data_IF_854938376390
#
_entry.id   IF_854938376390
#
_cell.length_a   1.000
_cell.length_b   1.000
_cell.length_c   1.000
_cell.angle_alpha   90.00
_cell.angle_beta   90.00
_cell.angle_gamma   90.00
#
_symmetry.space_group_name_H-M   'P 1'
#
loop_
_entity.id
_entity.type
_entity.pdbx_description
1 polymer ?
#
# COMPACT_ATOMS: atom_id res chain seq x y z
N UNK A 1 11.39 27.27 -54.11
CA UNK A 1 11.52 25.96 -52.90
C UNK A 1 10.43 25.69 -53.25
N UNK A 2 10.12 24.67 -53.76
CA UNK A 2 8.74 23.69 -53.66
C UNK A 2 9.18 22.18 -53.16
N UNK A 3 8.26 22.11 -52.51
CA UNK A 3 8.46 20.17 -52.17
C UNK A 3 7.38 19.98 -50.84
N UNK A 4 5.86 19.65 -50.94
CA UNK A 4 5.31 18.58 -51.00
C UNK A 4 5.81 17.90 -49.63
N UNK A 5 4.93 16.92 -48.87
CA UNK A 5 3.10 16.97 -48.50
C UNK A 5 2.96 15.96 -47.38
N UNK A 6 1.88 16.25 -46.60
CA UNK A 6 1.08 15.32 -45.67
C UNK A 6 1.24 14.22 -46.08
N UNK A 7 1.63 13.21 -44.86
CA UNK A 7 1.19 11.62 -45.45
C UNK A 7 1.81 11.24 -43.40
N UNK A 8 1.31 10.27 -42.64
CA UNK A 8 0.28 9.15 -42.71
C UNK A 8 -0.21 8.97 -41.77
N UNK A 9 -1.91 8.38 -41.95
CA UNK A 9 -2.52 7.46 -40.82
C UNK A 9 -1.70 6.36 -40.90
N UNK A 10 -1.97 5.41 -39.46
CA UNK A 10 -1.34 3.90 -39.08
C UNK A 10 -2.09 3.50 -38.12
N UNK A 11 -3.53 3.15 -37.91
CA UNK A 11 -4.09 2.67 -36.74
C UNK A 11 -4.44 1.33 -36.99
N UNK A 12 -4.09 0.33 -36.82
CA UNK A 12 -4.25 -1.17 -36.76
C UNK A 12 -3.16 -2.10 -36.31
N UNK A 13 -4.09 -2.84 -35.37
CA UNK A 13 -3.23 -4.12 -34.82
C UNK A 13 -4.31 -4.42 -33.96
N UNK A 14 -5.42 -4.69 -34.09
CA UNK A 14 -6.22 -6.18 -33.68
C UNK A 14 -5.73 -7.54 -34.09
N UNK A 15 -5.90 -8.35 -32.43
CA UNK A 15 -5.15 -9.70 -32.70
C UNK A 15 -3.38 -9.94 -31.78
N UNK A 16 -4.93 -10.34 -30.78
CA UNK A 16 -4.39 -12.11 -30.42
C UNK A 16 -4.76 -12.24 -28.70
N UNK A 17 -5.69 -12.85 -28.95
CA UNK A 17 -6.00 -13.24 -27.49
C UNK A 17 -5.43 -14.68 -27.63
N UNK A 18 -5.15 -15.42 -25.78
CA UNK A 18 -4.70 -16.50 -25.68
C UNK A 18 -3.53 -17.15 -26.22
N UNK A 19 -2.75 -17.50 -25.48
CA UNK A 19 -1.81 -18.16 -25.12
C UNK A 19 -0.97 -17.71 -23.91
N UNK A 20 -0.48 -18.33 -23.02
CA UNK A 20 -0.80 -19.91 -22.27
C UNK A 20 -0.36 -19.79 -20.83
N UNK A 21 -1.44 -20.62 -19.82
CA UNK A 21 -1.32 -20.59 -18.30
C UNK A 21 -0.99 -21.73 -17.97
N UNK A 22 0.63 -22.58 -18.26
CA UNK A 22 0.87 -23.69 -18.36
C UNK A 22 2.60 -23.57 -18.07
N UNK A 23 2.89 -23.01 -17.17
CA UNK A 23 4.32 -22.93 -16.69
C UNK A 23 4.51 -22.66 -15.51
N UNK A 24 3.94 -23.92 -14.47
CA UNK A 24 5.03 -23.37 -13.22
C UNK A 24 4.63 -25.29 -12.53
N UNK A 25 4.67 -25.85 -13.45
CA UNK A 25 4.42 -27.61 -12.65
C UNK A 25 5.84 -27.98 -13.50
N UNK A 26 7.11 -27.60 -12.14
CA UNK A 26 8.33 -28.43 -12.03
C UNK A 26 8.11 -29.72 -11.73
N UNK A 27 8.47 -31.50 -11.86
CA UNK A 27 7.59 -32.17 -11.65
C UNK A 27 8.72 -32.44 -10.09
N UNK A 28 8.14 -32.47 -8.90
CA UNK A 28 8.25 -32.58 -7.91
C UNK A 28 8.75 -34.38 -7.62
N UNK A 29 10.13 -34.68 -7.23
CA UNK A 29 11.06 -35.70 -6.49
C UNK A 29 9.68 -36.60 -6.18
N UNK A 30 10.45 -37.91 -6.13
CA UNK A 30 9.70 -39.05 -5.42
C UNK A 30 9.83 -38.44 -4.19
N UNK A 31 8.71 -39.33 -3.32
CA UNK A 31 8.76 -39.06 -1.77
C UNK A 31 9.54 -39.79 -1.09
N UNK A 32 10.96 -39.22 -0.68
CA UNK A 32 11.81 -40.40 -0.09
C UNK A 32 11.20 -39.94 1.79
N UNK A 33 11.04 -40.80 1.92
CA UNK A 33 10.08 -40.84 3.22
C UNK A 33 11.28 -40.35 4.62
N UNK A 34 11.00 -38.91 4.89
CA UNK A 34 12.09 -38.92 5.89
C UNK A 34 10.97 -38.19 6.73
N UNK A 35 10.80 -39.08 8.12
CA UNK A 35 10.13 -38.28 9.33
C UNK A 35 11.13 -37.99 9.84
N UNK A 36 11.49 -36.52 9.38
CA UNK A 36 11.92 -35.53 10.35
C UNK A 36 11.16 -34.75 11.93
N UNK A 37 10.96 -35.96 12.51
CA UNK A 37 10.72 -35.42 13.66
C UNK A 37 11.22 -34.04 14.02
N UNK A 38 10.66 -32.98 13.30
CA UNK A 38 10.77 -31.72 14.19
C UNK A 38 11.03 -31.53 15.08
N UNK A 39 11.85 -31.15 16.36
CA UNK A 39 11.93 -31.12 17.63
C UNK A 39 10.66 -29.77 17.95
N UNK A 40 9.52 -30.87 18.66
CA UNK A 40 8.12 -29.86 18.81
C UNK A 40 8.95 -28.11 19.88
N UNK A 41 9.22 -27.19 18.91
CA UNK A 41 9.69 -25.58 19.56
C UNK A 41 9.16 -26.08 20.88
N UNK A 42 9.34 -26.01 22.00
CA UNK A 42 9.23 -25.38 22.98
C UNK A 42 8.73 -23.95 22.97
N UNK A 43 7.01 -23.81 22.84
CA UNK A 43 7.12 -22.08 23.00
C UNK A 43 7.50 -21.65 24.74
N UNK A 44 8.46 -21.28 24.73
CA UNK A 44 9.29 -20.26 25.74
C UNK A 44 7.91 -19.30 25.60
N UNK A 45 6.82 -19.17 26.76
CA UNK A 45 6.27 -17.95 27.16
C UNK A 45 7.11 -16.89 27.07
N UNK A 46 7.67 -16.09 26.51
CA UNK A 46 8.29 -15.04 26.41
C UNK A 46 7.71 -13.67 27.93
N UNK A 47 8.09 -13.57 28.99
CA UNK A 47 7.19 -12.66 29.18
C UNK A 47 6.98 -11.57 28.47
N UNK A 48 5.90 -11.21 27.97
CA UNK A 48 5.90 -9.39 27.37
C UNK A 48 6.21 -8.58 28.36
N UNK A 49 7.36 -7.71 28.17
CA UNK A 49 7.97 -6.52 29.17
C UNK A 49 6.34 -5.62 29.50
N UNK A 50 6.62 -5.05 30.56
CA UNK A 50 6.06 -3.90 31.18
C UNK A 50 6.30 -2.74 30.30
N UNK A 51 5.01 -2.32 29.67
CA UNK A 51 5.75 -0.69 28.64
C UNK A 51 5.96 0.15 29.59
N UNK A 52 7.01 1.30 29.11
CA UNK A 52 7.17 2.31 30.11
C UNK A 52 5.93 3.42 29.82
N UNK A 53 5.74 3.58 28.75
CA UNK A 53 4.29 4.52 28.93
C UNK A 53 3.05 3.94 27.94
N UNK A 54 1.92 4.29 28.78
CA UNK A 54 0.88 3.73 27.72
C UNK A 54 -0.35 5.43 27.12
N UNK A 55 -0.60 5.33 25.96
CA UNK A 55 -1.45 6.13 26.12
C UNK A 55 -2.49 4.98 24.91
N UNK A 56 -3.65 5.19 25.94
CA UNK A 56 -5.35 4.76 25.86
C UNK A 56 -5.25 4.92 24.25
N UNK A 57 -5.48 6.43 23.99
CA UNK A 57 -6.46 6.50 23.22
C UNK A 57 -5.78 7.88 22.41
N UNK A 58 -5.37 7.60 20.99
CA UNK A 58 -4.62 8.58 20.57
C UNK A 58 -5.76 9.02 19.30
N UNK A 59 -5.65 10.59 20.03
CA UNK A 59 -6.33 11.74 19.55
C UNK A 59 -5.60 13.47 19.21
N UNK A 60 -6.66 13.99 18.66
CA UNK A 60 -5.99 15.26 18.44
C UNK A 60 -5.12 15.44 17.50
N UNK A 61 -4.86 14.91 16.36
CA UNK A 61 -3.42 14.78 15.12
C UNK A 61 -4.32 13.90 14.20
N UNK A 62 -3.81 14.56 13.03
CA UNK A 62 -4.61 14.08 11.60
C UNK A 62 -3.55 13.53 10.58
N UNK A 63 -3.93 12.32 10.08
CA UNK A 63 -2.92 11.68 9.36
C UNK A 63 -3.27 12.82 8.05
N UNK A 64 -2.18 12.77 7.12
CA UNK A 64 -2.01 13.87 6.02
C UNK A 64 -1.92 13.04 4.67
N UNK A 65 -2.43 13.19 3.50
CA UNK A 65 -1.74 12.75 2.22
C UNK A 65 -2.06 13.66 1.43
N UNK A 66 -1.09 14.14 0.81
CA UNK A 66 -1.04 15.30 -0.18
C UNK A 66 -1.22 14.35 -1.80
N UNK A 67 -2.27 15.12 -2.40
CA UNK A 67 -2.56 14.64 -3.68
C UNK A 67 -1.50 15.18 -4.25
N UNK A 68 -1.34 14.56 -5.58
CA UNK A 68 -0.55 14.96 -6.99
C UNK A 68 -0.80 15.83 -7.77
N UNK A 69 -0.22 16.82 -8.37
CA UNK A 69 -0.25 18.03 -8.66
C UNK A 69 -1.26 17.95 -10.14
N UNK A 70 -0.74 17.07 -10.72
CA UNK A 70 -0.97 16.12 -12.13
C UNK A 70 -2.27 16.35 -12.16
N UNK A 71 -2.97 15.24 -10.67
CA UNK A 71 -4.28 14.94 -10.49
C UNK A 71 -5.19 15.30 -10.30
N UNK A 72 -4.91 17.31 -9.23
CA UNK A 72 -5.75 17.81 -8.99
C UNK A 72 -5.47 18.66 -9.91
N UNK A 73 -5.05 19.09 -11.13
CA UNK A 73 -5.04 19.98 -12.26
C UNK A 73 -5.91 19.11 -13.13
N UNK A 74 -5.71 18.20 -13.28
CA UNK A 74 -6.26 17.26 -14.29
C UNK A 74 -8.04 17.64 -13.67
N UNK A 75 -8.07 17.03 -12.69
CA UNK A 75 -10.06 17.58 -12.20
C UNK A 75 -10.39 18.91 -12.51
N UNK A 76 -9.47 19.82 -12.11
CA UNK A 76 -9.44 21.85 -11.87
C UNK A 76 -10.01 21.29 -13.48
N UNK A 77 -9.20 21.00 -14.79
CA UNK A 77 -9.37 20.74 -15.91
C UNK A 77 -10.53 20.62 -16.83
N UNK A 78 -10.93 19.52 -16.23
CA UNK A 78 -13.02 18.86 -16.37
C UNK A 78 -14.00 19.62 -15.22
N UNK A 79 -13.22 20.67 -15.09
CA UNK A 79 -14.81 21.63 -13.95
C UNK A 79 -15.18 20.85 -12.90
N UNK A 80 -14.13 19.86 -12.31
CA UNK A 80 -14.44 18.90 -11.27
C UNK A 80 -13.65 19.21 -9.91
N UNK A 81 -14.54 19.55 -8.57
CA UNK A 81 -13.89 19.84 -7.94
C UNK A 81 -13.93 18.79 -6.11
N UNK A 82 -12.80 18.14 -6.18
CA UNK A 82 -12.59 16.95 -5.23
C UNK A 82 -13.97 17.35 -4.03
N UNK A 83 -13.90 16.59 -3.68
CA UNK A 83 -15.12 16.53 -2.06
C UNK A 83 -14.27 15.21 -1.18
N UNK A 84 -14.95 15.61 -0.03
CA UNK A 84 -14.39 14.56 1.18
C UNK A 84 -15.53 13.96 1.79
N UNK A 85 -16.18 13.01 2.51
CA UNK A 85 -17.33 12.38 3.61
C UNK A 85 -16.44 11.75 4.12
N UNK A 86 -17.46 12.39 5.51
CA UNK A 86 -17.06 12.26 6.91
C UNK A 86 -16.16 13.28 7.68
N UNK A 87 -15.55 13.20 8.17
CA UNK A 87 -14.75 13.99 9.05
C UNK A 87 -13.14 14.44 8.50
N UNK A 88 -13.22 14.13 7.36
CA UNK A 88 -11.81 14.60 6.72
C UNK A 88 -11.58 16.04 6.32
N UNK A 89 -10.79 16.56 6.11
CA UNK A 89 -10.71 17.86 5.19
C UNK A 89 -10.17 17.65 4.00
N UNK A 90 -10.07 18.40 3.15
CA UNK A 90 -8.97 18.98 2.05
C UNK A 90 -8.60 20.38 2.46
N UNK A 91 -7.12 20.58 1.98
CA UNK A 91 -6.80 21.88 1.90
C UNK A 91 -6.99 22.23 0.29
N UNK A 92 -7.73 23.00 -0.20
CA UNK A 92 -7.73 23.36 -1.17
C UNK A 92 -6.71 24.14 -2.16
N UNK A 93 -5.88 24.65 -1.29
CA UNK A 93 -4.43 25.67 -1.59
C UNK A 93 -3.20 24.62 -1.50
N UNK A 94 -3.26 23.25 -0.80
CA UNK A 94 -1.90 21.91 -0.64
C UNK A 94 -2.59 21.30 -1.46
N UNK A 95 -3.72 20.65 -1.65
CA UNK A 95 -4.15 19.59 -1.81
C UNK A 95 -3.98 18.57 -1.18
N UNK A 96 -3.81 18.63 0.50
CA UNK A 96 -3.77 18.02 1.07
C UNK A 96 -5.07 17.46 2.40
N UNK A 97 -5.04 16.33 1.72
CA UNK A 97 -6.37 15.44 2.47
C UNK A 97 -6.09 15.18 4.15
N UNK A 98 -6.95 15.70 5.03
CA UNK A 98 -6.19 15.21 6.40
C UNK A 98 -7.41 13.99 6.82
N UNK A 99 -7.14 13.38 7.72
CA UNK A 99 -7.92 12.52 8.47
C UNK A 99 -7.79 12.27 9.56
N UNK A 100 -8.68 12.87 10.61
CA UNK A 100 -8.62 12.50 11.90
C UNK A 100 -7.99 11.58 12.55
N UNK A 101 -7.51 11.23 13.31
CA UNK A 101 -7.58 9.76 14.07
C UNK A 101 -8.29 9.44 14.58
N UNK A 102 -9.35 8.89 14.61
CA UNK A 102 -10.00 8.51 15.26
C UNK A 102 -10.49 7.51 16.90
N UNK A 103 -9.15 6.85 16.74
CA UNK A 103 -8.85 5.64 17.17
C UNK A 103 -7.61 5.06 17.26
N UNK A 104 -7.12 3.96 18.24
CA UNK A 104 -5.53 3.22 18.24
C UNK A 104 -5.23 3.88 19.81
N UNK A 105 -4.22 2.73 20.23
CA UNK A 105 -3.38 3.22 21.09
C UNK A 105 -1.87 3.08 20.82
N UNK A 106 -0.93 3.64 22.21
CA UNK A 106 0.50 3.43 22.08
C UNK A 106 0.65 3.16 23.03
N UNK A 107 1.78 1.77 23.14
CA UNK A 107 2.68 1.20 24.14
C UNK A 107 3.99 1.36 23.67
N UNK A 108 4.82 2.31 24.77
CA UNK A 108 6.29 2.24 24.20
C UNK A 108 7.04 1.50 25.24
N UNK A 109 7.88 0.55 24.55
CA UNK A 109 8.66 -0.07 25.39
C UNK A 109 9.88 0.02 25.59
N UNK A 110 11.04 -0.20 26.40
CA UNK A 110 12.09 0.16 26.27
C UNK A 110 13.21 -0.38 25.18
N UNK A 111 13.82 0.67 24.39
CA UNK A 111 14.75 0.15 23.21
C UNK A 111 16.06 -0.49 23.17
N UNK A 112 16.43 -0.26 24.59
CA UNK A 112 17.06 -1.60 25.02
C UNK A 112 16.91 -2.90 25.15
N UNK A 113 15.99 -3.19 25.25
CA UNK A 113 15.21 -4.88 25.32
C UNK A 113 15.45 -5.50 24.35
N UNK A 114 15.35 -6.90 24.32
CA UNK A 114 15.13 -7.16 23.02
C UNK A 114 13.46 -7.27 22.20
N UNK A 115 12.57 -6.77 22.93
CA UNK A 115 11.30 -6.82 22.61
C UNK A 115 11.01 -5.81 22.00
N UNK A 116 10.16 -6.25 20.63
CA UNK A 116 9.80 -5.80 19.67
C UNK A 116 8.20 -5.92 19.63
N UNK A 117 7.34 -5.34 19.58
CA UNK A 117 5.27 -5.28 19.35
C UNK A 117 5.07 -5.67 18.29
#
# INVERSE_FOLDING_TARGET
MRNLTKSVFGLATAGFLVVGLAACSTPAETPSSSTSSKPAATATTEANPTPLATIPTLTGVDTKVTLDSGFTGALTTLGLTPGVIGTATLDGATGTLAFPITGGNVKYFDPEQSYRP
#
